data_IF_931445516014
#
_entry.id   IF_931445516014
#
_cell.length_a   1.000
_cell.length_b   1.000
_cell.length_c   1.000
_cell.angle_alpha   90.00
_cell.angle_beta   90.00
_cell.angle_gamma   90.00
#
_symmetry.space_group_name_H-M   'P 1'
#
loop_
_entity.id
_entity.type
_entity.pdbx_description
1 polymer ?
#
# COMPACT_ATOMS: atom_id res chain seq x y z
N UNK A 1 12.02 26.75 -3.79
CA UNK A 1 11.68 26.49 -3.52
C UNK A 1 11.58 26.07 -3.54
N UNK A 2 11.49 25.90 -3.20
CA UNK A 2 11.51 25.53 -2.85
C UNK A 2 10.86 24.86 -2.50
N UNK A 3 11.34 25.16 -2.17
CA UNK A 3 10.86 24.00 -2.23
C UNK A 3 10.73 24.02 -1.91
N UNK A 4 10.57 24.16 -1.17
CA UNK A 4 10.36 23.45 -1.43
C UNK A 4 10.03 23.34 -0.81
N UNK A 5 10.10 23.08 -0.64
CA UNK A 5 10.55 22.89 -0.78
C UNK A 5 10.35 22.46 -0.12
N UNK A 6 10.21 22.79 -0.24
CA UNK A 6 10.90 22.08 0.51
C UNK A 6 10.90 22.04 1.20
N UNK A 7 11.38 21.74 1.48
CA UNK A 7 11.35 22.20 1.59
C UNK A 7 12.38 22.00 2.14
N UNK A 8 12.58 22.25 2.05
CA UNK A 8 13.20 21.82 2.93
C UNK A 8 13.90 21.77 3.55
N UNK A 9 14.37 22.07 3.69
CA UNK A 9 14.34 21.50 3.62
C UNK A 9 15.47 21.31 4.29
N UNK A 10 16.19 21.80 3.94
CA UNK A 10 16.52 21.13 4.94
C UNK A 10 17.27 21.03 4.80
N UNK A 11 17.23 21.10 4.75
CA UNK A 11 18.25 20.61 4.97
C UNK A 11 19.54 20.42 5.45
N UNK A 12 19.35 21.04 5.67
CA UNK A 12 20.21 20.72 6.27
C UNK A 12 20.27 19.77 7.40
N UNK A 13 21.67 19.41 7.26
CA UNK A 13 22.06 18.45 8.52
C UNK A 13 21.37 16.85 8.20
N UNK A 14 21.50 16.02 8.81
CA UNK A 14 21.24 14.82 8.17
C UNK A 14 19.71 15.26 8.21
N UNK A 15 19.04 14.48 7.37
CA UNK A 15 18.05 14.85 6.73
C UNK A 15 17.67 14.00 8.34
N UNK A 16 15.91 14.66 8.95
CA UNK A 16 15.39 13.78 9.31
C UNK A 16 14.32 12.96 8.81
N UNK A 17 14.18 11.82 9.60
CA UNK A 17 12.95 10.94 8.42
C UNK A 17 11.61 11.55 8.64
N UNK A 18 11.04 11.25 7.41
CA UNK A 18 9.38 12.04 7.30
C UNK A 18 8.72 11.76 8.74
N UNK A 19 8.34 12.20 9.06
CA UNK A 19 7.40 11.92 10.24
C UNK A 19 6.30 10.96 10.30
N UNK A 20 6.18 9.89 11.21
CA UNK A 20 5.20 9.21 11.09
C UNK A 20 3.69 9.42 11.02
N UNK A 21 2.60 9.47 10.56
CA UNK A 21 1.57 9.25 10.61
C UNK A 21 0.71 8.17 9.91
N UNK A 22 -0.32 8.23 10.23
CA UNK A 22 -1.69 7.23 10.13
C UNK A 22 -1.62 7.12 8.32
N UNK A 23 -2.35 5.68 8.16
CA UNK A 23 -2.92 5.44 6.79
C UNK A 23 -3.81 6.26 6.27
N UNK A 24 -4.59 6.75 6.66
CA UNK A 24 -5.72 8.12 6.44
C UNK A 24 -5.12 9.29 5.68
N UNK A 25 -3.59 9.39 6.15
CA UNK A 25 -2.79 10.35 5.37
C UNK A 25 -2.63 10.16 4.36
N UNK A 26 -2.54 8.92 3.73
CA UNK A 26 -2.30 8.06 2.36
C UNK A 26 -3.14 7.97 1.55
N UNK A 27 -4.10 7.99 1.99
CA UNK A 27 -5.46 7.85 1.17
C UNK A 27 -5.62 8.29 -0.14
N UNK A 28 -5.28 9.49 0.33
CA UNK A 28 -5.62 10.80 -1.74
C UNK A 28 -4.30 10.52 -1.82
N UNK A 29 -2.92 9.82 -1.94
CA UNK A 29 -2.32 9.08 -2.73
C UNK A 29 -2.81 8.19 -3.27
N UNK A 30 -3.34 7.42 -2.53
CA UNK A 30 -3.34 5.82 -3.18
C UNK A 30 -4.95 6.51 -4.05
N UNK A 31 -5.76 7.41 -3.97
CA UNK A 31 -6.79 7.19 -5.04
C UNK A 31 -6.28 8.05 -6.00
N UNK A 32 -4.98 8.98 -5.99
CA UNK A 32 -4.15 9.30 -7.55
C UNK A 32 -4.00 8.06 -8.08
N UNK A 33 -3.57 7.36 -7.67
CA UNK A 33 -2.61 6.39 -8.40
C UNK A 33 -3.42 5.34 -8.94
N UNK A 34 -4.42 5.01 -7.78
CA UNK A 34 -4.75 3.62 -8.14
C UNK A 34 -6.66 3.77 -7.94
N UNK A 35 -7.03 4.73 -7.67
CA UNK A 35 -8.57 4.79 -7.71
C UNK A 35 -9.05 4.35 -6.56
N UNK A 36 -8.06 4.19 -5.30
CA UNK A 36 -8.22 3.30 -3.97
C UNK A 36 -9.24 4.57 -3.34
N UNK A 37 -10.32 4.31 -2.59
CA UNK A 37 -11.07 2.51 -2.43
C UNK A 37 -12.26 2.64 -3.40
N UNK A 38 -12.21 3.74 -3.76
CA UNK A 38 -13.90 3.87 -4.67
C UNK A 38 -13.75 3.14 -6.04
N UNK A 39 -12.98 3.36 -6.93
CA UNK A 39 -12.93 2.91 -8.11
C UNK A 39 -12.93 1.29 -8.35
N UNK A 40 -12.30 0.71 -7.09
CA UNK A 40 -12.06 -0.86 -6.84
C UNK A 40 -13.32 -1.34 -6.59
N UNK A 41 -13.27 -2.63 -6.91
CA UNK A 41 -14.46 -3.18 -6.94
C UNK A 41 -14.39 -4.41 -5.83
N UNK A 42 -15.14 -4.45 -4.51
CA UNK A 42 -14.86 -4.59 -3.15
C UNK A 42 -15.72 -5.74 -3.64
N UNK A 43 -15.07 -6.73 -2.93
CA UNK A 43 -16.12 -8.33 -3.05
C UNK A 43 -16.06 -8.41 -1.53
N UNK A 44 -17.40 -9.05 -0.65
CA UNK A 44 -17.14 -9.54 0.93
C UNK A 44 -16.75 -10.52 0.51
N UNK A 45 -15.74 -11.47 1.16
CA UNK A 45 -15.47 -13.24 1.17
C UNK A 45 -14.82 -13.26 2.42
N UNK A 46 -15.47 -14.48 3.45
CA UNK A 46 -14.79 -15.13 4.55
C UNK A 46 -14.08 -13.46 5.00
N UNK A 47 -15.33 -12.59 5.44
CA UNK A 47 -14.79 -11.58 6.41
C UNK A 47 -13.77 -10.66 6.14
N UNK A 48 -13.24 -10.83 4.60
CA UNK A 48 -12.78 -10.09 4.52
C UNK A 48 -12.81 -9.18 3.04
N UNK A 49 -12.82 -7.87 2.56
CA UNK A 49 -12.57 -6.88 1.47
C UNK A 49 -11.79 -7.20 0.41
N UNK A 50 -12.10 -7.87 -0.81
CA UNK A 50 -11.25 -8.56 -1.66
C UNK A 50 -11.26 -7.43 -2.92
N UNK A 51 -10.11 -6.81 -3.55
CA UNK A 51 -10.39 -6.42 -5.06
C UNK A 51 -9.24 -6.64 -5.71
N UNK A 52 -9.06 -6.47 -7.17
CA UNK A 52 -8.20 -6.64 -7.94
C UNK A 52 -7.86 -5.97 -8.75
N UNK A 53 -6.44 -5.73 -9.01
CA UNK A 53 -5.84 -4.67 -9.42
C UNK A 53 -5.43 -4.86 -11.14
N UNK A 54 -5.90 -4.62 -12.11
CA UNK A 54 -4.92 -5.35 -13.24
C UNK A 54 -3.53 -4.44 -13.73
N UNK A 55 -2.21 -4.86 -14.11
CA UNK A 55 -1.50 -3.93 -13.99
C UNK A 55 -0.42 -4.82 -15.33
N UNK A 56 0.41 -4.02 -15.89
CA UNK A 56 1.25 -4.64 -16.69
C UNK A 56 2.58 -4.84 -16.09
N UNK A 57 2.84 -4.50 -15.02
CA UNK A 57 3.67 -5.10 -13.83
C UNK A 57 3.17 -5.52 -12.16
N UNK A 58 2.57 -6.58 -12.67
CA UNK A 58 1.79 -6.25 -11.57
C UNK A 58 2.93 -6.58 -9.85
N UNK A 59 3.60 -7.33 -9.85
CA UNK A 59 4.59 -6.95 -8.30
C UNK A 59 5.16 -5.54 -8.27
N UNK A 60 5.72 -4.56 -9.93
CA UNK A 60 6.13 -2.97 -9.25
C UNK A 60 4.46 -2.30 -9.28
N UNK A 61 3.64 -2.56 -9.25
CA UNK A 61 1.95 -2.04 -8.65
C UNK A 61 1.84 -2.26 -7.53
N UNK A 62 2.09 -3.26 -6.63
CA UNK A 62 1.89 -4.17 -5.62
C UNK A 62 2.78 -3.33 -4.46
N UNK A 63 3.90 -3.27 -5.43
CA UNK A 63 4.99 -3.14 -4.31
C UNK A 63 5.16 -1.16 -4.30
N UNK A 64 4.02 -0.73 -5.23
CA UNK A 64 4.15 0.97 -5.39
C UNK A 64 2.88 1.43 -4.29
N UNK A 65 2.31 0.29 -4.67
CA UNK A 65 0.37 0.56 -3.88
C UNK A 65 0.92 0.23 -2.00
N UNK A 66 1.77 -0.74 -2.08
CA UNK A 66 2.19 -0.99 -0.47
C UNK A 66 2.67 0.25 -0.20
N UNK A 67 3.98 0.81 -1.04
CA UNK A 67 4.53 1.39 -0.55
C UNK A 67 3.95 3.33 -0.30
N UNK A 68 2.83 3.31 -1.42
CA UNK A 68 2.21 4.79 -1.03
C UNK A 68 1.09 4.97 0.16
N UNK A 69 0.61 3.21 0.38
CA UNK A 69 -0.17 3.15 2.03
C UNK A 69 0.80 3.08 3.03
N UNK A 70 1.97 2.61 2.80
CA UNK A 70 2.75 2.73 4.55
C UNK A 70 3.84 3.88 4.82
N UNK A 71 3.42 4.74 3.70
CA UNK A 71 4.35 5.56 3.72
C UNK A 71 4.44 6.69 5.44
N UNK A 72 4.88 7.04 5.80
CA UNK A 72 5.01 7.37 7.52
C UNK A 72 5.11 6.28 8.17
N UNK A 73 5.22 4.98 7.79
CA UNK A 73 5.54 3.59 9.14
C UNK A 73 6.36 4.08 9.91
N UNK A 74 5.82 3.45 11.29
CA UNK A 74 6.34 3.48 12.39
C UNK A 74 7.43 2.47 12.58
N UNK A 75 6.78 1.17 11.97
CA UNK A 75 8.01 0.02 11.91
C UNK A 75 7.86 -0.80 11.06
N UNK A 76 8.52 -1.69 10.53
CA UNK A 76 8.72 -2.44 9.86
C UNK A 76 9.30 -3.58 9.95
N UNK A 77 9.17 -4.39 9.53
CA UNK A 77 9.21 -6.03 9.63
C UNK A 77 9.25 -6.96 8.12
N UNK A 78 11.08 -7.24 7.80
CA UNK A 78 11.19 -7.84 6.63
C UNK A 78 10.37 -9.04 6.57
N UNK A 79 9.69 -9.74 5.56
CA UNK A 79 9.75 -10.92 5.22
C UNK A 79 10.12 -11.39 4.10
N UNK A 80 10.22 -12.95 3.66
CA UNK A 80 10.94 -13.32 2.94
C UNK A 80 10.48 -12.91 1.07
N UNK A 81 8.58 -12.62 1.19
CA UNK A 81 8.24 -12.10 0.01
C UNK A 81 7.78 -11.11 0.52
N UNK A 82 8.04 -10.22 1.00
CA UNK A 82 7.71 -8.73 1.20
C UNK A 82 7.89 -8.23 2.62
N UNK A 83 7.03 -7.43 3.37
CA UNK A 83 7.17 -7.05 4.10
C UNK A 83 6.01 -6.49 4.87
N UNK A 84 6.35 -6.21 6.43
CA UNK A 84 4.91 -5.66 6.97
C UNK A 84 5.31 -4.43 7.82
N UNK A 85 4.25 -3.24 7.58
CA UNK A 85 4.36 -2.04 8.09
C UNK A 85 3.53 -1.86 9.02
N UNK A 86 3.96 -1.06 10.11
CA UNK A 86 2.77 -0.89 11.23
C UNK A 86 2.74 0.65 10.77
N UNK A 87 1.65 1.35 10.69
CA UNK A 87 1.66 3.03 10.71
C UNK A 87 1.17 3.37 11.63
N UNK A 88 1.20 4.70 12.25
CA UNK A 88 1.12 5.53 13.57
C UNK A 88 -0.19 5.20 14.09
N UNK A 89 -1.35 5.25 13.40
CA UNK A 89 -2.57 5.17 14.02
C UNK A 89 -2.90 3.42 14.36
N UNK A 90 -2.02 2.15 13.82
CA UNK A 90 -2.31 1.09 14.27
C UNK A 90 -2.70 0.05 13.06
N UNK A 91 -2.65 0.92 12.03
CA UNK A 91 -3.09 0.12 10.65
C UNK A 91 -1.84 -0.93 10.57
N UNK A 92 -2.25 -1.69 9.47
CA UNK A 92 -1.12 -2.65 9.28
C UNK A 92 -1.02 -3.09 7.61
N UNK A 93 -0.13 -2.36 6.68
CA UNK A 93 0.29 -2.93 5.72
C UNK A 93 0.86 -3.90 5.27
N UNK A 94 0.35 -4.69 5.09
CA UNK A 94 1.48 -6.34 4.57
C UNK A 94 1.60 -6.24 2.59
N UNK A 95 2.77 -6.11 2.33
CA UNK A 95 3.18 -6.26 1.21
C UNK A 95 3.69 -7.82 0.78
N UNK A 96 2.91 -9.01 -0.23
CA UNK A 96 3.03 -9.83 -0.67
C UNK A 96 3.49 -10.20 -2.24
N UNK A 97 4.85 -10.63 -2.44
CA UNK A 97 5.39 -10.07 -3.72
C UNK A 97 4.74 -11.69 -4.36
N UNK A 98 4.43 -12.20 -4.09
CA UNK A 98 3.42 -13.92 -4.52
C UNK A 98 3.00 -14.00 -3.22
N UNK A 99 1.89 -15.14 -3.45
CA UNK A 99 0.71 -15.24 -2.68
C UNK A 99 0.78 -16.82 -3.16
N UNK A 100 0.72 -17.68 -1.92
CA UNK A 100 0.65 -18.98 -1.79
C UNK A 100 -0.82 -19.73 -2.66
N UNK A 101 -1.96 -18.67 -3.11
CA UNK A 101 -2.75 -19.26 -3.86
C UNK A 101 -2.67 -19.51 -5.39
N UNK A 102 -2.06 -18.00 -6.27
CA UNK A 102 -1.83 -18.40 -7.41
C UNK A 102 -0.51 -17.89 -7.42
N UNK A 103 0.56 -17.32 -7.02
CA UNK A 103 1.57 -16.74 -7.09
C UNK A 103 1.24 -14.99 -6.94
N UNK A 104 0.57 -14.76 -6.94
CA UNK A 104 0.11 -12.99 -7.73
C UNK A 104 0.13 -12.33 -7.11
N UNK A 105 0.84 -10.94 -6.75
CA UNK A 105 1.26 -10.35 -5.59
C UNK A 105 0.37 -10.16 -5.00
N UNK A 106 0.11 -8.97 -4.03
CA UNK A 106 -0.68 -8.56 -3.07
C UNK A 106 -0.76 -7.86 -2.29
N UNK A 107 -1.57 -7.14 -1.74
CA UNK A 107 -1.52 -5.73 -0.39
C UNK A 107 -2.44 -6.18 0.65
N UNK A 108 -2.41 -6.58 1.89
CA UNK A 108 -3.35 -6.26 2.82
C UNK A 108 -3.67 -5.38 3.73
N UNK A 109 -4.38 -4.83 4.10
CA UNK A 109 -4.41 -3.54 4.19
C UNK A 109 -5.46 -3.96 5.87
N UNK A 110 -4.74 -4.07 6.70
CA UNK A 110 -5.26 -4.19 8.17
C UNK A 110 -6.42 -2.93 8.92
N UNK A 111 -6.74 -1.84 8.65
CA UNK A 111 -7.32 -1.11 9.03
C UNK A 111 -7.60 -0.61 10.02
N UNK A 112 -7.26 0.06 10.85
CA UNK A 112 -7.52 0.26 12.06
C UNK A 112 -9.30 0.50 12.06
N UNK A 113 -10.06 0.56 13.26
CA UNK A 113 -11.55 0.95 13.27
C UNK A 113 -12.25 -0.21 12.06
N UNK A 114 -11.45 -0.48 11.00
CA UNK A 114 -12.29 -1.73 9.85
C UNK A 114 -12.54 -3.34 10.95
N UNK A 115 -13.73 -3.36 10.52
CA UNK A 115 -14.09 -4.74 10.72
C UNK A 115 -13.61 -5.90 9.85
N UNK A 116 -12.95 -5.73 8.65
CA UNK A 116 -12.64 -6.71 7.45
C UNK A 116 -11.15 -6.04 6.70
N UNK A 117 -10.63 -7.12 6.46
CA UNK A 117 -9.29 -6.88 6.08
C UNK A 117 -9.35 -6.31 4.52
N UNK A 118 -8.88 -5.90 4.05
CA UNK A 118 -8.90 -5.15 2.81
C UNK A 118 -7.67 -5.98 1.98
N UNK A 119 -7.55 -6.85 1.12
CA UNK A 119 -6.76 -7.12 0.27
C UNK A 119 -7.19 -7.01 -1.18
N UNK A 120 -5.99 -6.45 -1.73
CA UNK A 120 -5.70 -6.05 -2.97
C UNK A 120 -4.82 -7.29 -4.01
N UNK A 121 -5.60 -7.74 -4.54
CA UNK A 121 -4.91 -8.86 -5.74
C UNK A 121 -4.32 -7.64 -7.33
N UNK A 122 -3.24 -8.03 -7.25
CA UNK A 122 -2.66 -7.35 -8.52
C UNK A 122 -2.59 -8.41 -9.21
N UNK A 123 -2.69 -8.35 -10.90
CA UNK A 123 -2.82 -9.53 -11.80
C UNK A 123 -2.55 -8.71 -13.10
N UNK A 124 -1.78 -9.57 -14.12
CA UNK A 124 -1.78 -8.90 -15.33
C UNK A 124 -2.94 -9.77 -16.52
N UNK A 125 -3.18 -8.53 -17.05
CA UNK A 125 -4.20 -8.59 -17.86
C UNK A 125 -4.26 -9.87 -19.03
N UNK A 126 -5.26 -9.99 -19.36
CA UNK A 126 -4.95 -11.57 -20.31
C UNK A 126 -4.68 -10.94 -21.72
N UNK A 127 -3.53 -10.68 -22.51
CA UNK A 127 -3.25 -10.06 -23.90
C UNK A 127 -3.69 -11.17 -25.14
N UNK A 128 -4.38 -12.44 -24.85
CA UNK A 128 -3.82 -13.20 -25.60
C UNK A 128 -5.55 -13.11 -26.18
N UNK A 129 -6.08 -12.26 -26.08
CA UNK A 129 -7.50 -11.96 -26.52
C UNK A 129 -7.63 -12.43 -27.95
#
# INVERSE_FOLDING_TARGET
MIALSSKPECGLGSPTPSPSHGFAENVGNLKDAFGYPDDLDWKLKKGKKLASVEAEDPIAAATMFAGIASEGFVSEMPRDNGYIRKMDDGTIVVLRVTTSSDGSPAVDLNIVGESHIRKIHFYKGDNNA
#
